data_IF_220306506069
#
_entry.id   IF_220306506069
#
_cell.length_a   1.000
_cell.length_b   1.000
_cell.length_c   1.000
_cell.angle_alpha   90.00
_cell.angle_beta   90.00
_cell.angle_gamma   90.00
#
_symmetry.space_group_name_H-M   'P 1'
#
loop_
_entity.id
_entity.type
_entity.pdbx_description
1 polymer ?
#
# COMPACT_ATOMS: atom_id res chain seq x y z
N UNK A 1 -8.66 45.55 -6.29
CA UNK A 1 -7.52 45.16 -5.52
C UNK A 1 -8.15 44.15 -4.43
N UNK A 2 -7.95 43.20 -4.72
CA UNK A 2 -7.45 41.80 -3.45
C UNK A 2 -7.49 40.44 -4.57
N UNK A 3 -5.89 40.55 -4.08
CA UNK A 3 -5.21 39.38 -4.91
C UNK A 3 -5.82 37.83 -4.45
N UNK A 4 -6.26 36.88 -5.49
CA UNK A 4 -6.64 35.25 -5.43
C UNK A 4 -5.09 34.36 -5.06
N UNK A 5 -5.42 33.91 -4.48
CA UNK A 5 -3.99 32.94 -3.74
C UNK A 5 -3.87 32.29 -5.09
N UNK A 6 -2.78 32.27 -5.63
CA UNK A 6 -2.40 31.31 -7.22
C UNK A 6 -2.47 29.78 -5.99
N UNK A 7 -2.97 28.77 -6.12
CA UNK A 7 -2.54 27.32 -5.66
C UNK A 7 -1.53 26.95 -5.52
N UNK A 8 -0.17 26.85 -4.56
CA UNK A 8 0.76 26.45 -4.75
C UNK A 8 0.70 25.15 -5.08
N UNK A 9 0.08 24.37 -6.15
CA UNK A 9 0.45 22.85 -6.89
C UNK A 9 2.13 23.15 -6.92
N UNK A 10 3.01 21.85 -7.08
CA UNK A 10 4.56 21.70 -6.80
C UNK A 10 4.53 21.61 -8.79
N UNK A 11 3.36 22.48 -9.54
CA UNK A 11 3.19 21.84 -11.20
C UNK A 11 4.80 22.62 -11.37
N UNK A 12 5.08 21.89 -13.21
CA UNK A 12 6.07 22.59 -13.52
C UNK A 12 5.55 23.71 -14.37
N UNK A 13 6.78 24.87 -14.24
CA UNK A 13 6.07 26.43 -14.69
C UNK A 13 5.66 26.20 -16.37
N UNK A 14 6.07 25.34 -16.85
CA UNK A 14 5.05 25.25 -18.32
C UNK A 14 3.65 24.68 -17.84
N UNK A 15 3.34 24.12 -17.07
CA UNK A 15 2.01 23.31 -16.62
C UNK A 15 0.89 24.04 -15.73
N UNK A 16 1.70 24.92 -15.29
CA UNK A 16 1.22 26.17 -14.48
C UNK A 16 0.24 27.46 -15.22
N UNK A 17 1.59 27.75 -16.50
CA UNK A 17 1.15 28.48 -17.39
C UNK A 17 0.30 28.27 -18.73
N UNK A 18 -0.81 26.81 -18.54
CA UNK A 18 -1.08 25.78 -19.40
C UNK A 18 -2.69 26.40 -18.94
N UNK A 19 -2.28 25.80 -17.24
CA UNK A 19 -4.03 25.89 -16.47
C UNK A 19 -4.15 27.31 -16.43
N UNK A 20 -5.78 27.47 -16.76
CA UNK A 20 -6.67 28.72 -16.70
C UNK A 20 -6.17 29.32 -15.33
N UNK A 21 -6.40 30.72 -15.25
CA UNK A 21 -5.81 31.39 -14.04
C UNK A 21 -7.68 31.67 -13.01
N UNK A 22 -8.40 30.75 -13.15
CA UNK A 22 -9.60 30.26 -12.35
C UNK A 22 -9.23 29.38 -10.98
N UNK A 23 -10.20 29.95 -10.17
CA UNK A 23 -10.58 29.06 -9.33
C UNK A 23 -10.15 27.70 -8.79
N UNK A 24 -8.94 27.31 -8.80
CA UNK A 24 -8.97 25.82 -8.73
C UNK A 24 -9.62 25.29 -7.22
N UNK A 25 -10.66 23.68 -7.25
CA UNK A 25 -10.96 23.46 -6.25
C UNK A 25 -10.57 22.53 -6.05
N UNK A 26 -9.80 21.97 -4.97
CA UNK A 26 -9.02 21.29 -4.44
C UNK A 26 -9.73 20.07 -3.59
N UNK A 27 -10.24 18.79 -3.70
CA UNK A 27 -10.85 17.63 -3.54
C UNK A 27 -10.03 16.58 -2.77
N UNK A 28 -9.86 16.64 -1.57
CA UNK A 28 -9.78 15.38 -1.09
C UNK A 28 -10.34 14.47 -0.56
N UNK A 29 -9.99 13.02 -0.70
CA UNK A 29 -11.69 12.18 -0.80
C UNK A 29 -10.52 10.94 0.42
N UNK A 30 -11.24 11.13 1.75
CA UNK A 30 -10.85 10.04 3.03
C UNK A 30 -11.63 8.92 2.71
N UNK A 31 -10.95 7.70 2.53
CA UNK A 31 -11.94 6.94 2.79
C UNK A 31 -11.89 6.24 4.39
N UNK A 32 -13.06 5.44 5.17
CA UNK A 32 -12.86 5.31 6.90
C UNK A 32 -11.55 4.16 6.63
N UNK A 33 -11.90 4.10 7.71
CA UNK A 33 -10.81 3.07 8.28
C UNK A 33 -11.20 1.40 8.32
N UNK A 34 -11.09 0.39 8.96
CA UNK A 34 -11.49 -1.42 9.30
C UNK A 34 -12.26 -1.05 9.71
N UNK A 35 -13.80 -1.42 9.35
CA UNK A 35 -14.68 -2.27 10.29
C UNK A 35 -14.46 -3.17 10.99
N UNK A 36 -15.06 -3.53 11.84
CA UNK A 36 -15.97 -4.75 12.71
C UNK A 36 -15.91 -5.60 12.03
N UNK A 37 -15.39 -6.80 11.90
CA UNK A 37 -16.05 -8.02 11.17
C UNK A 37 -16.82 -8.60 11.89
N UNK A 38 -17.65 -8.11 11.68
CA UNK A 38 -19.49 -9.35 11.99
C UNK A 38 -19.14 -10.85 12.18
N UNK A 39 -18.07 -11.30 12.04
CA UNK A 39 -18.10 -12.87 11.71
C UNK A 39 -17.35 -12.90 10.32
N UNK A 40 -17.62 -13.97 9.76
CA UNK A 40 -17.51 -13.59 8.20
C UNK A 40 -17.65 -12.99 7.52
N UNK A 41 -17.48 -13.35 5.96
CA UNK A 41 -17.94 -11.65 5.07
C UNK A 41 -19.01 -11.92 4.79
N UNK A 42 -19.68 -10.32 5.76
CA UNK A 42 -20.94 -10.15 5.54
C UNK A 42 -21.06 -8.81 4.87
N UNK A 43 -22.41 -9.11 3.82
CA UNK A 43 -22.33 -7.68 3.37
C UNK A 43 -23.27 -6.80 4.40
N UNK A 44 -22.00 -5.19 3.88
CA UNK A 44 -22.56 -4.57 4.92
C UNK A 44 -22.97 -3.25 4.22
N UNK A 45 -22.43 -2.86 3.13
CA UNK A 45 -23.36 -1.46 2.79
C UNK A 45 -23.95 -0.36 3.62
N UNK A 46 -24.90 0.13 3.90
CA UNK A 46 -25.55 0.87 4.77
C UNK A 46 -25.48 0.86 6.21
N UNK A 47 -25.48 -0.47 6.44
CA UNK A 47 -25.53 -0.77 7.68
C UNK A 47 -24.22 -0.38 8.68
N UNK A 48 -24.84 0.48 9.82
CA UNK A 48 -23.91 1.36 10.66
C UNK A 48 -22.90 0.46 11.25
N UNK A 49 -21.58 -0.14 11.33
CA UNK A 49 -20.94 -1.00 12.21
C UNK A 49 -19.66 -0.37 12.35
N UNK A 50 -19.41 -0.74 13.68
CA UNK A 50 -17.97 -0.02 14.84
C UNK A 50 -16.65 -0.38 13.55
N UNK A 51 -15.94 1.05 13.79
CA UNK A 51 -14.61 0.30 13.63
C UNK A 51 -13.70 -0.63 14.57
N UNK A 52 -13.22 -1.43 13.90
CA UNK A 52 -11.95 -2.19 14.96
C UNK A 52 -10.88 -1.21 15.10
N UNK A 53 -10.32 -1.77 16.43
CA UNK A 53 -8.94 -1.24 17.00
C UNK A 53 -7.98 -0.82 15.86
N UNK A 54 -7.89 -1.70 14.65
CA UNK A 54 -6.98 -1.05 13.61
C UNK A 54 -7.51 -0.08 12.93
N UNK A 55 -9.26 -0.01 12.57
CA UNK A 55 -9.84 0.99 11.85
C UNK A 55 -9.61 2.77 13.09
N UNK A 56 -9.89 2.41 14.19
CA UNK A 56 -9.53 3.52 14.82
C UNK A 56 -8.10 4.01 14.90
N UNK A 57 -7.01 3.44 14.90
CA UNK A 57 -5.50 3.29 14.85
C UNK A 57 -5.38 3.71 13.30
N UNK A 58 -5.83 3.84 12.33
CA UNK A 58 -6.20 4.24 11.17
C UNK A 58 -6.25 5.23 10.99
N UNK A 59 -7.65 5.87 11.55
CA UNK A 59 -8.24 7.15 11.26
C UNK A 59 -7.19 8.31 12.32
N UNK A 60 -6.79 7.86 13.67
CA UNK A 60 -5.99 8.84 14.34
C UNK A 60 -4.89 8.92 13.00
N UNK A 61 -3.84 8.13 12.69
CA UNK A 61 -2.80 8.23 11.52
C UNK A 61 -3.05 9.50 9.84
N UNK A 62 -4.62 8.69 10.10
CA UNK A 62 -4.77 8.98 8.69
C UNK A 62 -5.13 10.98 8.75
N UNK A 63 -6.05 11.00 9.91
CA UNK A 63 -6.49 12.24 10.38
C UNK A 63 -4.75 12.88 10.66
N UNK A 64 -4.25 12.65 11.29
CA UNK A 64 -2.84 13.48 11.91
C UNK A 64 -1.90 13.53 11.06
N UNK A 65 -1.52 12.79 9.60
CA UNK A 65 -0.56 12.84 8.23
C UNK A 65 -1.32 13.91 7.76
N UNK A 66 -2.86 13.65 7.41
CA UNK A 66 -3.62 15.25 6.67
C UNK A 66 -3.41 16.66 7.35
N UNK A 67 -3.78 16.57 8.48
CA UNK A 67 -3.36 17.37 9.41
C UNK A 67 -1.89 18.63 9.23
N UNK A 68 -1.47 17.60 9.19
CA UNK A 68 0.26 17.81 9.31
C UNK A 68 0.96 18.02 7.82
N UNK A 69 0.24 17.56 7.32
CA UNK A 69 1.35 17.43 5.53
C UNK A 69 0.45 17.99 4.47
N UNK A 70 -1.08 18.53 4.74
CA UNK A 70 -2.05 19.14 3.51
C UNK A 70 -2.62 20.29 4.41
N UNK A 71 -2.73 21.42 3.15
CA UNK A 71 -3.49 22.26 3.63
C UNK A 71 -4.46 22.37 4.35
N UNK A 72 -4.65 23.51 5.58
CA UNK A 72 -6.52 23.46 6.22
C UNK A 72 -7.34 23.79 5.07
N UNK A 73 -8.38 22.97 5.06
CA UNK A 73 -9.66 22.55 4.58
C UNK A 73 -10.65 23.67 4.51
N UNK A 74 -11.23 24.30 3.43
CA UNK A 74 -12.17 25.53 4.10
C UNK A 74 -13.62 24.92 4.24
N UNK A 75 -13.74 23.29 3.12
CA UNK A 75 -14.96 22.67 3.85
C UNK A 75 -14.58 21.08 4.48
N UNK A 76 -15.14 20.54 5.49
CA UNK A 76 -15.31 18.76 5.66
C UNK A 76 -16.38 18.20 5.35
N UNK A 77 -17.07 17.47 4.53
CA UNK A 77 -18.04 17.43 4.31
C UNK A 77 -18.12 15.45 4.40
N UNK A 78 -18.89 14.46 5.01
CA UNK A 78 -18.86 13.51 5.47
C UNK A 78 -20.11 12.64 5.02
N UNK A 79 -19.99 11.19 4.89
CA UNK A 79 -20.79 10.60 5.46
C UNK A 79 -21.10 10.21 6.31
N UNK A 80 -22.79 10.04 6.46
CA UNK A 80 -23.05 9.88 8.66
C UNK A 80 -22.77 8.85 8.91
N UNK A 81 -22.38 7.91 8.30
CA UNK A 81 -22.38 6.40 8.80
C UNK A 81 -21.51 6.65 9.37
N UNK A 82 -21.43 6.30 10.99
CA UNK A 82 -19.83 6.81 12.20
C UNK A 82 -18.77 6.47 11.59
N UNK A 83 -18.42 5.28 10.74
CA UNK A 83 -17.33 4.67 10.50
C UNK A 83 -16.51 5.86 9.77
N UNK A 84 -17.28 6.69 8.41
CA UNK A 84 -16.72 8.08 8.10
C UNK A 84 -16.75 8.94 9.32
N UNK A 85 -17.58 9.40 10.03
CA UNK A 85 -18.16 10.50 10.63
C UNK A 85 -17.07 10.63 11.43
N UNK A 86 -16.65 9.23 12.21
CA UNK A 86 -15.73 9.33 12.88
C UNK A 86 -14.20 9.79 12.64
N UNK A 87 -13.91 9.62 11.69
CA UNK A 87 -12.70 10.27 10.80
C UNK A 87 -12.86 11.72 10.72
N UNK A 88 -13.95 12.36 9.73
CA UNK A 88 -13.96 13.82 9.45
C UNK A 88 -14.21 14.23 10.85
N UNK A 89 -14.37 13.44 11.76
CA UNK A 89 -15.05 14.29 13.25
C UNK A 89 -13.13 14.78 14.30
N UNK A 90 -12.28 14.06 13.50
CA UNK A 90 -11.18 13.86 13.75
C UNK A 90 -10.07 15.76 13.54
N UNK A 91 -10.77 14.68 11.64
CA UNK A 91 -10.11 15.96 11.35
C UNK A 91 -10.81 17.58 11.46
N UNK A 92 -12.04 17.39 11.48
CA UNK A 92 -12.90 18.88 11.47
C UNK A 92 -12.14 19.23 13.36
N UNK A 93 -12.30 18.14 14.42
CA UNK A 93 -12.21 19.23 15.24
C UNK A 93 -10.25 19.02 15.86
N UNK A 94 -9.14 18.91 14.95
CA UNK A 94 -8.10 19.23 14.98
C UNK A 94 -7.90 20.56 14.34
N UNK A 95 -8.69 20.82 13.61
CA UNK A 95 -8.83 22.41 12.40
C UNK A 95 -9.81 23.14 13.06
N UNK A 96 -10.66 23.01 13.77
CA UNK A 96 -11.27 23.57 14.59
C UNK A 96 -12.96 23.78 13.20
N UNK A 97 -12.80 23.28 12.36
CA UNK A 97 -14.42 23.21 11.30
C UNK A 97 -15.11 22.00 11.44
N UNK A 98 -16.03 22.69 11.51
CA UNK A 98 -17.23 21.91 11.44
C UNK A 98 -17.99 20.98 10.20
N UNK A 99 -18.07 20.08 10.42
CA UNK A 99 -18.00 18.64 9.70
C UNK A 99 -19.57 18.52 9.12
N UNK A 100 -19.76 18.47 8.15
CA UNK A 100 -20.92 18.52 7.42
C UNK A 100 -21.53 16.91 6.98
N UNK A 101 -22.61 16.46 7.61
CA UNK A 101 -23.06 14.87 7.00
C UNK A 101 -23.98 15.21 6.31
N UNK A 102 -24.14 14.25 4.93
CA UNK A 102 -24.53 14.08 3.83
C UNK A 102 -24.94 12.70 3.64
N UNK A 103 -26.30 11.96 4.01
CA UNK A 103 -26.73 10.92 3.67
C UNK A 103 -26.86 10.39 2.51
N UNK A 104 -26.41 11.72 1.24
CA UNK A 104 -25.94 11.17 -0.34
C UNK A 104 -24.45 10.55 -0.16
N UNK A 105 -23.98 10.89 0.70
CA UNK A 105 -22.79 9.82 0.43
C UNK A 105 -22.30 8.59 1.22
N UNK A 106 -23.21 7.99 1.71
CA UNK A 106 -23.54 6.63 1.74
C UNK A 106 -22.83 5.67 1.05
N UNK A 107 -22.39 4.27 1.47
CA UNK A 107 -22.06 3.10 0.77
C UNK A 107 -23.12 2.81 -0.21
N UNK A 108 -23.29 2.13 -1.29
CA UNK A 108 -24.10 1.19 -1.56
C UNK A 108 -25.24 0.31 -0.92
N UNK A 109 -26.30 0.69 -0.73
CA UNK A 109 -27.33 -0.02 0.17
C UNK A 109 -27.11 -1.47 -0.51
N UNK A 110 -26.72 -2.34 0.32
CA UNK A 110 -26.62 -3.68 -0.13
C UNK A 110 -28.79 -4.19 0.47
N UNK A 111 -29.51 -3.44 0.76
CA UNK A 111 -30.76 -3.93 1.30
C UNK A 111 -30.91 -5.03 1.98
N UNK A 112 -31.74 -5.85 2.11
CA UNK A 112 -32.34 -7.10 2.44
C UNK A 112 -30.87 -8.26 2.59
N UNK A 113 -29.72 -7.68 2.42
CA UNK A 113 -28.57 -8.29 2.03
C UNK A 113 -27.40 -7.56 3.61
N UNK A 114 -27.85 -6.85 3.88
CA UNK A 114 -26.74 -6.12 5.12
C UNK A 114 -27.00 -6.82 6.12
N UNK A 115 -25.86 -7.29 6.68
CA UNK A 115 -25.76 -8.16 7.86
C UNK A 115 -25.55 -9.34 8.18
N UNK A 116 -25.80 -9.80 6.66
CA UNK A 116 -26.29 -11.37 6.14
C UNK A 116 -24.62 -11.77 5.92
N UNK A 117 -24.07 -13.02 5.65
CA UNK A 117 -22.75 -13.71 5.26
C UNK A 117 -23.04 -14.12 3.75
N UNK A 118 -22.31 -13.48 3.12
CA UNK A 118 -21.84 -13.88 1.81
C UNK A 118 -22.70 -15.71 1.57
N UNK A 119 -21.72 -16.42 2.58
CA UNK A 119 -22.71 -17.96 2.19
C UNK A 119 -24.05 -18.07 2.37
N UNK A 120 -24.18 -17.73 3.30
CA UNK A 120 -25.78 -17.49 3.58
C UNK A 120 -26.55 -17.09 2.56
N UNK A 121 -26.39 -15.58 2.13
CA UNK A 121 -26.66 -15.16 0.67
C UNK A 121 -26.71 -16.11 -0.27
N UNK A 122 -25.39 -16.70 -0.68
CA UNK A 122 -25.49 -17.85 -2.01
C UNK A 122 -26.12 -19.08 -1.62
N UNK A 123 -26.46 -19.69 -0.30
CA UNK A 123 -26.92 -20.75 -0.19
C UNK A 123 -28.70 -20.86 -0.25
N UNK A 124 -28.78 -19.50 0.33
CA UNK A 124 -30.65 -18.87 -0.15
C UNK A 124 -31.24 -18.79 -1.86
N UNK A 125 -30.43 -17.65 -2.40
CA UNK A 125 -30.43 -17.26 -3.59
C UNK A 125 -29.91 -17.91 -4.77
N UNK A 126 -28.93 -18.69 -4.51
CA UNK A 126 -28.63 -19.42 -5.36
C UNK A 126 -27.84 -18.69 -6.90
N UNK A 127 -28.51 -18.65 -7.41
CA UNK A 127 -28.00 -18.22 -9.41
C UNK A 127 -28.34 -16.51 -9.56
N UNK A 128 -29.36 -16.23 -8.03
CA UNK A 128 -29.31 -14.25 -8.46
C UNK A 128 -28.29 -13.73 -7.92
N UNK A 129 -27.19 -14.48 -6.88
CA UNK A 129 -26.03 -14.44 -6.18
C UNK A 129 -24.98 -13.74 -7.41
N UNK A 130 -24.93 -15.29 -8.61
CA UNK A 130 -23.90 -15.00 -9.39
C UNK A 130 -24.34 -13.86 -10.52
N UNK A 131 -26.02 -13.87 -10.67
CA UNK A 131 -26.10 -12.72 -11.69
C UNK A 131 -26.35 -10.90 -10.89
N UNK A 132 -26.20 -11.12 -9.64
CA UNK A 132 -25.39 -9.92 -9.22
C UNK A 132 -24.44 -9.02 -9.72
N UNK A 133 -22.97 -10.33 -9.23
CA UNK A 133 -21.61 -10.08 -9.57
C UNK A 133 -21.38 -10.24 -11.29
N UNK A 134 -21.99 -10.79 -11.55
CA UNK A 134 -22.49 -10.87 -13.79
C UNK A 134 -22.83 -9.52 -14.51
N UNK A 135 -23.70 -8.76 -13.60
CA UNK A 135 -23.87 -7.38 -14.09
C UNK A 135 -24.32 -7.07 -12.55
N UNK A 136 -22.80 -6.56 -12.08
CA UNK A 136 -22.69 -5.83 -11.06
C UNK A 136 -22.84 -4.25 -11.15
N UNK A 137 -22.76 -4.07 -11.95
CA UNK A 137 -22.94 -2.06 -12.73
C UNK A 137 -24.97 -1.95 -12.64
N UNK A 138 -25.58 -2.73 -12.65
CA UNK A 138 -26.77 -2.47 -13.14
C UNK A 138 -28.07 -3.93 -12.11
N UNK A 139 -27.69 -4.98 -11.44
CA UNK A 139 -27.98 -5.36 -10.60
C UNK A 139 -28.34 -4.93 -9.31
N UNK A 140 -29.16 -4.83 -8.75
CA UNK A 140 -29.85 -4.37 -7.79
C UNK A 140 -30.01 -5.77 -6.28
N UNK A 141 -29.82 -5.51 -5.34
CA UNK A 141 -29.64 -6.71 -4.00
C UNK A 141 -31.40 -5.90 -3.98
N UNK A 142 -32.10 -7.18 -3.27
CA UNK A 142 -33.52 -6.59 -3.26
C UNK A 142 -33.55 -5.63 -1.89
N UNK A 143 -34.61 -4.80 -2.16
CA UNK A 143 -34.64 -2.95 -1.22
C UNK A 143 -32.92 -2.25 -1.25
N UNK A 144 -32.31 -2.82 -1.97
CA UNK A 144 -31.04 -2.07 -2.32
C UNK A 144 -30.67 -1.21 -3.54
N UNK A 145 -30.00 -0.90 -3.39
CA UNK A 145 -28.81 0.07 -4.91
C UNK A 145 -28.17 -1.00 -6.01
N UNK A 146 -28.07 -0.78 -7.11
CA UNK A 146 -27.03 -1.20 -8.07
C UNK A 146 -25.93 -0.19 -7.90
N UNK A 147 -25.06 -0.41 -8.23
CA UNK A 147 -23.61 0.40 -8.49
C UNK A 147 -24.14 1.79 -9.48
N UNK A 148 -25.26 1.73 -10.26
CA UNK A 148 -25.33 2.56 -10.94
C UNK A 148 -26.56 3.64 -10.84
N UNK A 149 -26.84 3.48 -9.43
CA UNK A 149 -27.98 4.09 -8.82
C UNK A 149 -26.95 5.03 -7.59
N UNK A 150 -25.84 4.24 -7.21
CA UNK A 150 -25.25 4.43 -5.88
C UNK A 150 -24.46 5.90 -7.23
N UNK A 151 -23.98 5.39 -8.56
CA UNK A 151 -23.19 6.48 -8.95
C UNK A 151 -24.39 7.99 -9.36
N UNK A 152 -25.22 7.93 -9.50
CA UNK A 152 -26.46 8.88 -9.52
C UNK A 152 -26.47 9.68 -8.37
N UNK A 153 -26.82 8.84 -7.55
CA UNK A 153 -27.22 9.73 -6.13
C UNK A 153 -25.85 10.43 -5.62
N UNK A 154 -24.86 10.11 -6.21
CA UNK A 154 -23.65 10.78 -5.75
C UNK A 154 -23.43 11.57 -7.00
N UNK A 155 -23.68 11.44 -8.13
CA UNK A 155 -23.52 12.53 -8.54
C UNK A 155 -24.49 13.99 -8.31
N UNK A 156 -25.98 13.42 -8.32
CA UNK A 156 -26.41 14.40 -7.82
C UNK A 156 -26.32 15.36 -7.00
N UNK A 157 -25.62 14.73 -5.91
CA UNK A 157 -25.07 15.60 -4.55
C UNK A 157 -23.92 16.46 -4.98
N UNK A 158 -22.87 15.81 -6.22
CA UNK A 158 -22.50 16.90 -7.11
C UNK A 158 -22.30 17.98 -7.32
N UNK A 159 -23.77 17.29 -8.00
CA UNK A 159 -24.34 19.04 -8.69
C UNK A 159 -24.99 19.94 -8.27
N UNK A 160 -25.31 19.68 -6.59
CA UNK A 160 -25.75 20.90 -6.25
C UNK A 160 -24.87 21.45 -5.32
N UNK A 161 -23.65 20.73 -5.16
CA UNK A 161 -22.46 21.18 -3.98
C UNK A 161 -21.70 22.03 -4.81
N UNK A 162 -21.42 21.50 -6.41
CA UNK A 162 -20.45 22.12 -6.88
C UNK A 162 -19.67 23.63 -7.19
N UNK A 163 -21.05 24.15 -6.65
CA UNK A 163 -20.90 25.54 -7.14
C UNK A 163 -20.84 26.22 -5.87
N UNK A 164 -21.32 25.66 -5.18
CA UNK A 164 -20.88 26.26 -3.65
C UNK A 164 -19.49 26.46 -3.21
N UNK A 165 -18.87 24.74 -3.48
CA UNK A 165 -17.74 23.79 -3.34
C UNK A 165 -16.51 25.11 -4.06
N UNK A 166 -16.92 25.81 -5.16
CA UNK A 166 -15.96 26.30 -6.07
C UNK A 166 -14.66 27.33 -5.18
N UNK A 167 -13.94 27.02 -6.26
CA UNK A 167 -12.11 27.45 -5.19
C UNK A 167 -11.82 27.01 -4.25
N UNK A 168 -12.77 26.72 -2.95
CA UNK A 168 -12.32 26.04 -2.25
C UNK A 168 -11.52 24.75 -1.88
N UNK A 169 -10.66 24.19 -0.66
CA UNK A 169 -10.41 23.17 -0.46
C UNK A 169 -11.25 21.95 0.13
N UNK A 170 -12.04 20.90 -0.41
CA UNK A 170 -12.80 20.48 0.00
C UNK A 170 -11.98 18.89 0.73
N UNK A 171 -12.88 18.49 1.99
CA UNK A 171 -12.13 17.08 2.61
C UNK A 171 -13.75 16.81 2.02
N UNK A 172 -13.56 15.28 1.99
CA UNK A 172 -14.39 14.66 1.74
C UNK A 172 -14.56 13.21 2.27
N UNK A 173 -15.19 12.85 3.27
CA UNK A 173 -14.98 11.50 3.82
C UNK A 173 -16.28 10.50 3.50
N UNK A 174 -15.81 9.31 2.89
CA UNK A 174 -16.70 8.36 2.12
C UNK A 174 -15.95 7.07 2.05
N UNK A 175 -17.12 6.16 1.64
CA UNK A 175 -16.69 4.59 1.34
C UNK A 175 -15.99 4.44 0.00
N UNK A 176 -15.58 2.94 -0.18
CA UNK A 176 -15.07 3.16 -1.96
C UNK A 176 -15.94 3.18 -2.79
N UNK A 177 -17.11 2.70 -2.77
CA UNK A 177 -18.35 3.55 -4.05
C UNK A 177 -18.62 4.61 -4.39
N UNK A 178 -18.69 5.62 -3.09
CA UNK A 178 -18.41 6.87 -3.49
C UNK A 178 -17.21 7.77 -4.16
N UNK A 179 -15.90 7.07 -3.66
CA UNK A 179 -15.20 7.37 -4.79
C UNK A 179 -15.08 7.27 -5.50
N UNK A 180 -15.11 5.83 -6.17
CA UNK A 180 -14.88 5.36 -7.40
C UNK A 180 -16.25 6.58 -8.54
N UNK A 181 -17.56 6.55 -7.78
CA UNK A 181 -17.98 7.31 -8.43
C UNK A 181 -17.66 8.96 -8.61
N UNK A 182 -17.06 9.71 -7.40
CA UNK A 182 -16.59 11.06 -8.15
C UNK A 182 -15.45 11.19 -9.18
N UNK A 183 -14.94 10.02 -8.93
CA UNK A 183 -13.50 9.45 -9.92
C UNK A 183 -14.23 9.27 -11.12
N UNK A 184 -15.12 8.50 -11.52
CA UNK A 184 -15.92 8.94 -12.73
C UNK A 184 -16.80 10.12 -13.13
N UNK A 185 -17.09 10.61 -12.38
CA UNK A 185 -17.90 12.45 -12.61
C UNK A 185 -16.53 12.89 -12.57
N UNK A 186 -15.91 13.33 -12.29
CA UNK A 186 -14.34 14.25 -12.23
C UNK A 186 -13.93 13.90 -13.69
N UNK A 187 -13.04 12.72 -13.75
CA UNK A 187 -13.00 12.58 -14.93
C UNK A 187 -13.28 12.13 -16.10
N UNK A 188 -14.47 11.75 -16.24
CA UNK A 188 -15.44 11.81 -17.62
C UNK A 188 -15.55 10.63 -17.88
N UNK A 189 -15.08 9.85 -17.13
CA UNK A 189 -14.94 8.06 -17.30
C UNK A 189 -16.47 7.66 -16.99
N UNK A 190 -17.23 6.41 -18.03
CA UNK A 190 -18.11 6.07 -18.51
C UNK A 190 -18.82 5.14 -16.66
N UNK A 191 -19.45 5.09 -15.87
CA UNK A 191 -19.94 4.19 -14.68
C UNK A 191 -19.61 3.01 -15.07
N UNK A 192 -19.65 2.57 -15.95
CA UNK A 192 -19.35 1.03 -15.84
C UNK A 192 -18.13 0.50 -15.49
N UNK A 193 -17.13 1.66 -15.52
CA UNK A 193 -15.84 1.62 -15.56
C UNK A 193 -15.43 1.39 -14.15
N UNK A 194 -16.50 2.02 -13.11
CA UNK A 194 -16.22 2.53 -11.81
C UNK A 194 -15.72 1.18 -10.64
N UNK A 195 -15.35 -0.24 -11.11
CA UNK A 195 -14.84 -1.23 -10.79
C UNK A 195 -13.51 -1.13 -11.06
N UNK A 196 -12.44 -0.41 -12.01
CA UNK A 196 -11.14 -0.75 -12.46
C UNK A 196 -10.64 0.30 -11.32
N UNK A 197 -11.11 1.11 -10.05
CA UNK A 197 -10.64 1.83 -9.01
C UNK A 197 -10.83 0.93 -7.95
N UNK A 198 -9.39 0.78 -7.21
CA UNK A 198 -9.27 0.30 -6.49
C UNK A 198 -8.66 0.96 -4.88
N UNK A 199 -9.67 1.86 -4.40
CA UNK A 199 -8.65 2.39 -3.23
C UNK A 199 -8.54 1.73 -2.09
N UNK A 200 -7.20 1.69 -1.35
CA UNK A 200 -7.32 1.33 -0.08
C UNK A 200 -8.57 1.37 1.18
N UNK A 201 -8.32 0.80 1.97
CA UNK A 201 -8.97 1.23 3.42
C UNK A 201 -8.08 2.46 4.22
N UNK A 202 -8.80 2.96 4.97
CA UNK A 202 -7.76 4.41 5.27
C UNK A 202 -6.63 5.40 4.22
N UNK A 203 -7.26 5.41 3.21
CA UNK A 203 -6.83 5.94 1.71
C UNK A 203 -7.24 7.46 1.71
N UNK A 204 -5.84 8.25 1.24
CA UNK A 204 -6.20 9.30 1.06
C UNK A 204 -6.44 9.26 -1.19
N UNK A 205 -7.29 10.11 -1.64
CA UNK A 205 -7.36 10.81 -2.89
C UNK A 205 -7.30 12.11 -3.22
N UNK A 206 -6.62 12.72 -4.28
CA UNK A 206 -6.56 14.03 -4.03
C UNK A 206 -6.78 14.29 -5.78
N UNK A 207 -8.10 15.07 -6.25
CA UNK A 207 -8.31 15.89 -7.03
C UNK A 207 -8.27 17.54 -7.19
N UNK A 208 -8.33 17.90 -8.25
CA UNK A 208 -7.84 19.73 -9.04
C UNK A 208 -9.51 19.84 -9.74
N UNK A 209 -10.05 20.08 -9.51
CA UNK A 209 -11.01 21.12 -10.52
C UNK A 209 -11.06 22.03 -10.89
N UNK A 210 -11.12 22.38 -12.14
CA UNK A 210 -10.59 23.81 -12.82
C UNK A 210 -12.02 23.61 -14.13
N UNK A 211 -12.01 25.09 -14.77
CA UNK A 211 -12.73 25.15 -16.35
C UNK A 211 -12.50 23.39 -17.10
N UNK A 212 -10.86 23.72 -17.43
CA UNK A 212 -10.76 22.52 -18.35
C UNK A 212 -10.96 21.14 -18.29
N UNK A 213 -11.22 20.52 -17.26
CA UNK A 213 -11.43 19.65 -16.14
C UNK A 213 -11.23 19.18 -15.09
N UNK A 214 -10.61 17.67 -14.41
CA UNK A 214 -10.37 17.31 -13.66
C UNK A 214 -8.77 16.56 -13.67
N UNK A 215 -7.77 17.21 -12.59
CA UNK A 215 -6.50 16.06 -12.52
C UNK A 215 -6.62 15.60 -11.55
N UNK A 216 -6.26 13.93 -11.70
CA UNK A 216 -5.99 13.01 -10.34
C UNK A 216 -4.22 13.22 -9.77
N UNK A 217 -4.17 13.44 -8.39
CA UNK A 217 -2.65 14.02 -8.32
C UNK A 217 -2.78 12.61 -7.40
N UNK A 218 -3.55 11.94 -6.71
CA UNK A 218 -3.13 11.02 -5.94
C UNK A 218 -4.45 9.76 -5.52
N UNK A 219 -4.04 8.85 -5.86
CA UNK A 219 -5.35 7.68 -6.00
C UNK A 219 -5.30 6.69 -4.98
N UNK A 220 -6.13 6.46 -3.99
CA UNK A 220 -6.43 5.45 -2.68
C UNK A 220 -4.83 5.36 -2.54
N UNK A 221 -3.78 6.50 -2.08
CA UNK A 221 -2.84 5.97 -1.16
C UNK A 221 -2.46 6.39 0.47
N UNK A 222 -1.79 5.71 0.86
CA UNK A 222 -1.89 5.85 2.58
C UNK A 222 -0.80 6.33 3.07
N UNK A 223 -0.44 7.87 2.85
CA UNK A 223 0.73 7.75 3.25
C UNK A 223 0.96 8.24 4.40
N UNK A 224 0.02 8.33 5.60
CA UNK A 224 -0.10 7.82 7.10
C UNK A 224 0.75 6.81 7.07
N UNK A 225 1.26 5.80 6.36
CA UNK A 225 2.22 4.82 6.16
C UNK A 225 3.94 5.11 6.48
N UNK A 226 3.54 6.50 5.91
CA UNK A 226 5.33 6.97 5.62
C UNK A 226 5.53 8.15 6.57
N UNK A 227 4.53 8.27 7.15
CA UNK A 227 4.26 9.76 8.14
C UNK A 227 4.80 8.80 9.46
N UNK A 228 6.07 8.43 10.04
CA UNK A 228 6.29 8.25 11.39
C UNK A 228 5.48 8.69 12.03
N UNK A 229 4.59 7.81 13.37
CA UNK A 229 4.09 8.06 14.02
C UNK A 229 4.92 8.57 15.60
N UNK A 230 4.84 9.70 15.79
CA UNK A 230 5.49 10.37 17.25
C UNK A 230 5.07 9.24 18.66
N UNK A 231 4.50 8.60 18.26
CA UNK A 231 4.99 7.13 19.35
C UNK A 231 6.62 6.45 18.85
N UNK A 232 6.84 7.26 20.09
CA UNK A 232 8.48 6.15 20.19
C UNK A 232 7.87 4.67 19.75
N UNK A 233 8.30 4.03 18.89
CA UNK A 233 8.02 2.55 19.24
C UNK A 233 8.98 2.20 20.66
N UNK A 234 8.20 1.23 21.29
CA UNK A 234 8.86 0.69 22.46
C UNK A 234 10.10 0.09 21.79
N UNK A 235 10.94 0.40 21.21
CA UNK A 235 12.44 0.37 20.98
C UNK A 235 13.27 0.20 22.21
N UNK A 236 12.40 -1.14 22.58
CA UNK A 236 12.94 -2.26 24.14
C UNK A 236 14.54 -2.23 22.79
N UNK A 237 15.25 -1.88 22.58
CA UNK A 237 16.26 -2.56 21.86
C UNK A 237 17.22 -1.18 21.85
N UNK A 238 17.83 -1.25 23.30
CA UNK A 238 19.77 -1.31 23.25
C UNK A 238 20.23 -2.34 22.77
N UNK A 239 20.84 -2.19 20.91
CA UNK A 239 21.09 -2.97 20.57
C UNK A 239 22.11 -2.18 19.26
N UNK A 240 22.95 -3.01 19.36
CA UNK A 240 25.11 -2.41 19.15
C UNK A 240 25.01 -2.72 17.64
N UNK A 241 24.20 -2.26 16.72
CA UNK A 241 24.92 -1.94 15.12
C UNK A 241 24.04 -2.28 14.50
N UNK A 242 24.05 -1.85 12.92
CA UNK A 242 22.79 -1.76 11.92
C UNK A 242 22.50 -3.12 11.29
N UNK A 243 21.29 -3.88 11.24
CA UNK A 243 20.93 -4.54 10.58
C UNK A 243 20.01 -4.49 9.48
N UNK A 244 20.58 -4.81 8.33
CA UNK A 244 20.46 -4.55 6.82
C UNK A 244 20.11 -5.62 6.18
N UNK A 245 19.07 -6.30 5.33
CA UNK A 245 19.04 -6.77 4.36
C UNK A 245 18.78 -6.22 2.99
N UNK A 246 19.19 -6.83 1.91
CA UNK A 246 19.20 -7.07 0.54
C UNK A 246 18.12 -7.40 0.06
N UNK A 247 17.48 -7.56 -0.96
CA UNK A 247 16.64 -7.79 -1.63
C UNK A 247 16.87 -7.72 -3.01
N UNK A 248 16.31 -8.44 -3.76
CA UNK A 248 16.03 -8.49 -5.43
C UNK A 248 16.11 -9.91 -6.40
N UNK A 249 16.62 -10.21 -7.36
CA UNK A 249 16.31 -10.81 -8.27
C UNK A 249 17.71 -11.25 -7.93
N UNK A 250 18.09 -12.46 -8.99
CA UNK A 250 20.07 -12.75 -9.08
C UNK A 250 20.58 -12.45 -9.87
N UNK A 251 21.69 -11.44 -9.84
CA UNK A 251 21.86 -10.57 -11.36
C UNK A 251 22.28 -9.67 -10.81
N UNK A 252 21.42 -8.85 -9.91
CA UNK A 252 21.31 -7.57 -9.64
C UNK A 252 22.96 -6.69 -8.98
N UNK A 253 23.57 -7.27 -8.92
CA UNK A 253 24.81 -7.11 -8.18
C UNK A 253 24.83 -6.76 -6.73
N UNK A 254 23.89 -7.49 -5.71
CA UNK A 254 23.83 -7.37 -4.27
C UNK A 254 24.86 -7.78 -3.60
N UNK A 255 25.31 -9.10 -3.82
CA UNK A 255 26.34 -9.71 -3.06
C UNK A 255 27.64 -8.70 -2.91
N UNK A 256 28.14 -8.13 -4.52
CA UNK A 256 29.39 -7.41 -4.30
C UNK A 256 28.96 -5.89 -3.75
N UNK A 257 28.35 -5.29 -3.64
CA UNK A 257 27.53 -4.05 -2.85
C UNK A 257 27.33 -4.28 -1.30
N UNK A 258 26.30 -5.48 -1.31
CA UNK A 258 26.20 -5.82 0.21
C UNK A 258 27.38 -6.14 1.08
N UNK A 259 28.38 -6.85 0.64
CA UNK A 259 30.21 -6.85 1.44
C UNK A 259 30.85 -5.67 1.60
N UNK A 260 31.06 -4.90 0.30
CA UNK A 260 31.20 -3.16 0.80
C UNK A 260 30.46 -2.37 1.36
N UNK A 261 29.07 -2.46 1.52
CA UNK A 261 28.40 -1.69 2.69
C UNK A 261 28.60 -2.58 3.62
N UNK A 262 29.06 -3.46 4.25
CA UNK A 262 28.93 -4.15 5.51
C UNK A 262 30.54 -3.78 5.83
N UNK A 263 31.36 -3.68 4.76
CA UNK A 263 33.18 -3.42 5.22
C UNK A 263 32.93 -1.97 5.71
N UNK A 264 32.09 -1.42 5.10
CA UNK A 264 31.81 0.33 5.66
C UNK A 264 31.24 0.30 6.48
N UNK A 265 30.22 -0.49 6.75
CA UNK A 265 29.52 -0.07 8.16
C UNK A 265 30.59 -1.05 9.46
N UNK A 266 31.12 -1.46 9.44
CA UNK A 266 32.21 -1.93 10.60
C UNK A 266 31.16 -3.14 10.58
N UNK A 267 30.41 -3.92 9.99
CA UNK A 267 29.16 -4.89 10.42
C UNK A 267 29.50 -6.33 9.90
N UNK A 268 29.38 -7.54 9.80
CA UNK A 268 29.31 -8.80 9.15
C UNK A 268 28.38 -8.60 7.93
N UNK A 269 29.15 -9.38 6.81
CA UNK A 269 27.96 -10.00 5.88
C UNK A 269 27.56 -11.13 5.69
N UNK A 270 26.50 -11.56 5.79
CA UNK A 270 25.67 -12.85 5.64
C UNK A 270 25.97 -13.27 4.46
N UNK A 271 26.35 -14.25 4.04
CA UNK A 271 26.53 -14.92 2.73
C UNK A 271 25.49 -15.47 2.70
N UNK A 272 25.01 -15.71 0.64
CA UNK A 272 23.83 -16.40 0.22
C UNK A 272 24.12 -18.01 0.58
N UNK A 273 23.41 -18.63 1.47
CA UNK A 273 23.68 -20.28 1.92
C UNK A 273 23.00 -20.92 0.56
N UNK A 274 22.12 -20.48 -0.19
CA UNK A 274 21.62 -21.28 -1.61
C UNK A 274 22.73 -21.77 -2.50
N UNK A 275 23.73 -20.41 -2.67
CA UNK A 275 25.12 -20.14 -3.34
C UNK A 275 25.36 -21.42 -3.57
N UNK A 276 25.85 -21.43 -2.20
CA UNK A 276 26.92 -22.39 -1.67
C UNK A 276 26.05 -23.93 -1.84
N UNK A 277 25.02 -24.14 -1.94
CA UNK A 277 24.52 -25.33 -2.16
C UNK A 277 24.24 -25.49 -3.90
N UNK A 278 24.45 -24.72 -4.35
CA UNK A 278 24.60 -24.71 -6.06
C UNK A 278 25.94 -25.23 -6.46
N UNK A 279 26.83 -24.57 -5.86
CA UNK A 279 28.12 -24.50 -6.03
C UNK A 279 28.51 -25.89 -5.14
N UNK A 280 27.75 -26.69 -4.63
CA UNK A 280 28.36 -28.33 -4.18
C UNK A 280 27.30 -29.21 -4.46
N UNK A 281 27.14 -28.56 -6.15
CA UNK A 281 26.16 -29.36 -6.87
C UNK A 281 24.38 -29.81 -6.78
N UNK A 282 24.10 -28.68 -6.03
CA UNK A 282 22.49 -28.61 -5.73
C UNK A 282 22.13 -28.20 -7.56
N UNK A 283 21.06 -29.29 -7.63
CA UNK A 283 20.41 -28.78 -9.49
C UNK A 283 18.60 -28.71 -8.98
N UNK A 284 18.83 -27.38 -8.76
CA UNK A 284 17.71 -26.87 -8.97
C UNK A 284 16.43 -27.27 -9.61
N UNK A 285 16.57 -27.81 -10.82
CA UNK A 285 15.56 -28.31 -11.92
C UNK A 285 14.96 -29.95 -10.90
N UNK A 286 15.94 -30.72 -10.69
CA UNK A 286 15.50 -31.72 -10.27
C UNK A 286 15.10 -31.80 -9.00
N UNK A 287 14.27 -30.82 -8.11
CA UNK A 287 13.45 -30.97 -6.84
C UNK A 287 12.36 -30.94 -6.85
N UNK A 288 11.91 -31.92 -6.70
CA UNK A 288 10.13 -32.06 -6.59
C UNK A 288 9.46 -30.65 -5.55
N UNK A 289 8.23 -30.97 -5.21
CA UNK A 289 7.65 -29.60 -4.70
C UNK A 289 7.96 -29.74 -3.20
N UNK A 290 7.94 -31.13 -3.07
CA UNK A 290 8.25 -31.23 -1.51
C UNK A 290 9.69 -30.96 -0.63
N UNK A 291 10.91 -31.49 -1.74
CA UNK A 291 12.33 -31.27 -1.08
C UNK A 291 12.40 -29.56 -1.48
N UNK A 292 11.47 -28.78 -2.51
CA UNK A 292 12.02 -27.33 -2.50
C UNK A 292 11.19 -27.13 -1.19
N UNK A 293 10.02 -26.98 -0.36
CA UNK A 293 9.66 -26.63 0.41
C UNK A 293 10.36 -26.92 1.44
N UNK A 294 11.22 -28.30 2.00
CA UNK A 294 12.38 -28.44 2.81
C UNK A 294 13.20 -27.82 2.89
N UNK A 295 13.83 -27.37 1.18
CA UNK A 295 14.88 -26.26 1.29
C UNK A 295 14.63 -24.99 1.59
N UNK A 296 13.46 -24.38 1.24
CA UNK A 296 13.58 -23.52 1.52
C UNK A 296 13.38 -22.67 3.16
N UNK A 297 12.69 -23.78 3.85
CA UNK A 297 12.67 -24.29 5.25
C UNK A 297 14.00 -24.03 5.55
N UNK A 298 14.82 -25.03 5.69
CA UNK A 298 16.21 -25.16 5.76
C UNK A 298 16.76 -23.93 5.83
N UNK A 299 16.77 -23.21 4.74
CA UNK A 299 17.59 -22.05 4.10
C UNK A 299 17.10 -21.13 4.89
N UNK A 300 15.84 -21.15 5.00
CA UNK A 300 15.09 -20.01 6.33
C UNK A 300 16.11 -20.24 7.64
N UNK A 301 15.82 -21.14 8.20
CA UNK A 301 15.96 -21.41 9.59
C UNK A 301 17.41 -21.01 9.84
N UNK A 302 18.31 -21.55 9.27
CA UNK A 302 20.38 -21.48 9.09
C UNK A 302 20.39 -19.79 8.87
N UNK A 303 19.41 -19.01 8.17
CA UNK A 303 19.52 -17.80 8.21
C UNK A 303 19.21 -16.69 9.18
N UNK A 304 18.24 -17.15 9.33
CA UNK A 304 17.42 -16.86 11.00
C UNK A 304 18.70 -17.13 12.73
N UNK A 305 19.58 -18.26 12.35
CA UNK A 305 20.05 -18.81 13.35
C UNK A 305 21.17 -17.90 13.40
N UNK A 306 21.99 -17.69 11.64
CA UNK A 306 23.04 -16.99 11.74
C UNK A 306 22.62 -15.86 12.16
N UNK A 307 21.51 -14.77 11.52
CA UNK A 307 21.03 -13.39 11.86
C UNK A 307 21.15 -13.25 13.49
N UNK A 308 20.54 -14.42 14.27
CA UNK A 308 20.57 -14.38 15.66
C UNK A 308 21.80 -13.88 16.36
N UNK A 309 22.80 -14.90 15.82
CA UNK A 309 24.52 -14.62 16.55
C UNK A 309 25.26 -13.10 16.44
N UNK A 310 24.70 -12.71 15.35
CA UNK A 310 25.20 -11.41 15.15
C UNK A 310 24.39 -10.20 16.15
N UNK A 311 24.86 -9.81 17.30
CA UNK A 311 24.30 -8.98 18.22
C UNK A 311 24.89 -7.55 17.82
N UNK A 312 25.95 -7.03 17.32
CA UNK A 312 26.70 -6.26 16.87
C UNK A 312 26.17 -5.52 15.51
N UNK A 313 24.94 -6.34 14.82
CA UNK A 313 25.01 -5.79 13.88
C UNK A 313 25.16 -6.54 12.42
N UNK A 314 24.38 -6.45 10.86
CA UNK A 314 24.78 -7.05 9.79
C UNK A 314 24.32 -6.55 8.33
N UNK A 315 24.99 -6.88 7.52
CA UNK A 315 24.42 -6.52 6.57
C UNK A 315 24.06 -8.77 5.85
N UNK A 316 22.73 -8.71 5.45
CA UNK A 316 22.36 -9.84 5.21
C UNK A 316 22.00 -10.18 3.39
N UNK A 317 22.34 -10.99 2.68
CA UNK A 317 22.25 -11.03 0.82
C UNK A 317 21.06 -11.05 0.55
N UNK A 318 19.95 -11.35 1.32
CA UNK A 318 18.73 -11.58 1.67
C UNK A 318 17.42 -11.33 3.05
N UNK A 319 16.77 -10.62 3.00
CA UNK A 319 15.28 -10.90 3.40
C UNK A 319 14.82 -11.98 3.93
N UNK A 320 13.92 -12.05 4.84
CA UNK A 320 13.13 -13.26 5.11
C UNK A 320 11.72 -12.70 3.66
N UNK A 321 11.42 -11.52 3.53
CA UNK A 321 10.86 -11.57 2.68
C UNK A 321 11.04 -11.97 1.19
N UNK A 322 12.50 -11.95 1.09
CA UNK A 322 13.23 -13.20 -0.39
C UNK A 322 12.84 -14.71 0.33
N UNK A 323 12.54 -15.05 1.34
CA UNK A 323 12.23 -16.24 1.13
C UNK A 323 10.44 -16.84 1.09
N UNK A 324 10.30 -16.19 1.67
CA UNK A 324 8.68 -15.61 1.03
C UNK A 324 8.34 -15.49 -0.59
N UNK A 325 9.13 -14.71 -1.35
CA UNK A 325 8.86 -14.80 -2.30
C UNK A 325 9.53 -15.71 -3.08
N UNK A 326 10.13 -16.32 -2.71
CA UNK A 326 10.49 -17.99 -3.03
C UNK A 326 9.99 -18.79 -2.77
N UNK A 327 8.81 -18.85 -1.94
CA UNK A 327 7.85 -20.00 -1.81
C UNK A 327 6.73 -19.69 -2.50
N UNK A 328 6.64 -18.13 -3.11
CA UNK A 328 5.64 -18.19 -4.27
C UNK A 328 5.82 -18.48 -5.45
N UNK A 329 7.12 -18.48 -5.73
CA UNK A 329 7.91 -18.33 -6.83
C UNK A 329 8.04 -19.70 -7.51
N UNK A 330 7.57 -20.81 -6.31
CA UNK A 330 7.84 -22.17 -6.83
C UNK A 330 6.72 -23.15 -6.48
N UNK A 331 5.39 -22.25 -6.27
CA UNK A 331 4.15 -22.79 -6.10
C UNK A 331 4.00 -23.63 -4.59
N UNK A 332 4.76 -23.25 -3.77
CA UNK A 332 4.33 -24.00 -2.76
C UNK A 332 3.57 -23.63 -1.45
N UNK A 333 2.55 -23.46 -2.27
CA UNK A 333 0.73 -22.36 -1.79
C UNK A 333 -0.18 -23.52 -1.63
N UNK A 334 0.00 -24.90 -1.85
CA UNK A 334 -0.97 -25.64 -2.28
C UNK A 334 -1.47 -26.03 -0.76
N UNK A 335 -1.05 -26.12 0.27
CA UNK A 335 -1.68 -26.00 1.92
C UNK A 335 -1.73 -24.69 2.20
N UNK A 336 -2.59 -24.09 2.48
CA UNK A 336 -3.20 -22.97 2.84
C UNK A 336 -2.81 -22.73 4.60
N UNK A 337 -2.93 -23.81 5.28
CA UNK A 337 -2.51 -23.24 6.64
C UNK A 337 -1.39 -22.84 6.67
N UNK A 338 -0.71 -23.83 6.36
CA UNK A 338 0.99 -23.81 5.58
C UNK A 338 1.87 -22.64 5.71
N UNK A 339 1.32 -21.89 4.73
CA UNK A 339 1.19 -20.70 4.22
C UNK A 339 1.17 -19.89 4.73
N UNK A 340 -0.02 -19.60 5.55
CA UNK A 340 -0.22 -18.84 6.25
C UNK A 340 0.83 -18.41 7.52
N UNK A 341 0.96 -19.71 8.13
CA UNK A 341 2.31 -19.65 9.42
C UNK A 341 3.40 -19.15 8.69
N UNK A 342 3.60 -20.19 7.06
CA UNK A 342 5.01 -19.45 6.62
C UNK A 342 5.03 -17.49 6.56
N UNK A 343 3.92 -17.04 5.82
CA UNK A 343 3.64 -16.03 5.95
C UNK A 343 3.54 -14.91 7.06
N UNK A 344 2.97 -15.60 8.07
CA UNK A 344 3.36 -14.60 9.43
C UNK A 344 4.37 -14.68 9.72
N UNK A 345 5.10 -15.94 10.00
CA UNK A 345 6.84 -15.90 10.13
C UNK A 345 7.92 -14.55 9.38
N UNK A 346 7.38 -14.86 8.19
CA UNK A 346 8.75 -14.02 7.03
C UNK A 346 8.25 -12.57 7.88
N UNK A 347 7.01 -12.27 7.44
CA UNK A 347 6.45 -10.81 8.47
C UNK A 347 7.10 -10.38 9.31
N UNK A 348 6.46 -11.52 10.48
CA UNK A 348 7.27 -10.92 11.90
C UNK A 348 8.75 -10.80 12.21
N UNK A 349 9.28 -11.74 11.16
CA UNK A 349 11.04 -11.16 11.07
C UNK A 349 11.33 -10.26 10.28
N UNK A 350 10.56 -9.83 9.49
CA UNK A 350 11.05 -8.49 8.74
C UNK A 350 11.06 -7.10 9.41
N UNK A 351 10.25 -7.33 10.37
CA UNK A 351 10.36 -6.03 11.54
C UNK A 351 11.84 -5.75 12.23
N UNK A 352 12.62 -7.36 12.27
CA UNK A 352 13.66 -7.01 12.99
C UNK A 352 15.28 -5.96 11.62
N UNK A 353 14.60 -5.85 10.67
CA UNK A 353 15.72 -5.59 10.32
C UNK A 353 15.29 -3.26 10.00
N UNK A 354 16.43 -2.60 10.36
CA UNK A 354 16.51 -1.45 9.83
C UNK A 354 16.28 -1.39 8.60
N UNK A 355 16.81 -1.66 7.67
CA UNK A 355 16.25 -1.53 6.29
C UNK A 355 16.57 -2.48 5.50
N UNK A 356 15.65 -2.78 4.62
CA UNK A 356 15.49 -3.89 3.33
C UNK A 356 16.51 -3.08 1.93
N UNK A 357 17.12 -3.00 1.29
CA UNK A 357 17.68 -2.20 0.12
C UNK A 357 17.16 -2.99 -1.06
N UNK A 358 16.17 -2.85 -1.54
CA UNK A 358 16.09 -3.50 -2.93
C UNK A 358 16.58 -3.18 -4.26
N UNK A 359 17.07 -4.09 -4.61
CA UNK A 359 17.82 -3.88 -5.77
C UNK A 359 16.84 -3.93 -7.03
N UNK A 360 17.58 -2.79 -8.20
CA UNK A 360 16.13 -2.47 -9.07
C UNK A 360 17.06 -3.81 -10.31
N UNK A 361 16.04 -5.16 -11.21
CA UNK A 361 15.87 -5.82 -11.81
C UNK A 361 16.26 -5.15 -13.70
N UNK A 362 17.73 -5.74 -14.01
CA UNK A 362 17.65 -5.69 -15.41
C UNK A 362 18.86 -4.54 -15.82
N UNK A 363 19.64 -3.74 -14.23
CA UNK A 363 20.28 -3.19 -14.45
C UNK A 363 22.16 -3.58 -14.54
N UNK A 364 22.35 -4.29 -14.15
CA UNK A 364 23.36 -5.31 -14.77
C UNK A 364 23.57 -6.32 -16.06
N UNK A 365 23.93 -6.71 -16.93
CA UNK A 365 23.72 -7.76 -18.00
C UNK A 365 23.91 -9.15 -17.16
N UNK A 366 22.87 -9.96 -17.19
CA UNK A 366 23.19 -11.31 -16.83
C UNK A 366 24.25 -11.89 -17.19
N UNK A 367 24.94 -12.28 -16.86
CA UNK A 367 26.45 -13.59 -16.95
C UNK A 367 26.12 -14.33 -16.57
N UNK A 368 26.37 -15.68 -17.30
CA UNK A 368 26.66 -17.08 -16.84
C UNK A 368 27.51 -16.99 -16.16
N UNK A 369 27.51 -17.68 -14.79
CA UNK A 369 28.43 -18.20 -14.12
C UNK A 369 28.58 -19.43 -13.70
N UNK A 370 27.70 -20.68 -14.32
CA UNK A 370 27.23 -21.86 -13.87
C UNK A 370 26.45 -21.92 -12.84
N UNK A 371 26.41 -21.25 -12.13
CA UNK A 371 25.25 -21.17 -11.01
C UNK A 371 23.97 -20.95 -10.97
N UNK A 372 23.74 -19.78 -11.67
CA UNK A 372 22.52 -18.87 -11.82
C UNK A 372 21.51 -19.28 -13.49
N UNK A 373 20.51 -18.96 -13.40
CA UNK A 373 19.37 -19.10 -14.12
C UNK A 373 19.91 -17.91 -15.01
N UNK A 374 20.53 -17.49 -16.49
CA UNK A 374 20.74 -16.35 -17.27
C UNK A 374 19.29 -16.19 -17.88
N UNK A 375 18.05 -16.33 -17.51
CA UNK A 375 16.95 -15.95 -18.29
C UNK A 375 16.21 -15.09 -17.64
N UNK A 376 16.57 -13.52 -17.99
CA UNK A 376 15.99 -12.82 -17.65
C UNK A 376 14.23 -12.49 -17.19
N UNK A 377 13.69 -13.53 -17.83
CA UNK A 377 11.95 -13.79 -17.59
C UNK A 377 11.91 -13.98 -16.20
N UNK A 378 12.73 -15.09 -16.15
CA UNK A 378 12.67 -15.82 -14.70
C UNK A 378 13.10 -15.14 -13.56
N UNK A 379 13.99 -14.09 -13.49
CA UNK A 379 14.51 -13.11 -12.87
C UNK A 379 13.63 -12.33 -12.84
N UNK A 380 13.20 -11.71 -13.61
CA UNK A 380 11.61 -10.94 -13.56
C UNK A 380 10.10 -11.72 -13.58
N UNK A 381 10.22 -12.34 -13.19
CA UNK A 381 9.12 -13.07 -12.66
C UNK A 381 9.13 -13.10 -10.97
N UNK A 382 10.26 -13.52 -10.63
CA UNK A 382 10.36 -13.49 -9.05
C UNK A 382 10.84 -12.19 -8.73
N UNK A 383 11.63 -10.97 -9.48
CA UNK A 383 11.39 -9.73 -8.89
C UNK A 383 10.18 -9.40 -8.94
N UNK A 384 8.71 -9.77 -10.03
CA UNK A 384 7.16 -9.03 -9.77
C UNK A 384 7.06 -9.17 -8.22
N UNK A 385 7.36 -10.78 -8.04
CA UNK A 385 6.86 -11.30 -6.71
C UNK A 385 7.13 -10.48 -5.57
N UNK A 386 8.62 -10.79 -5.62
CA UNK A 386 9.53 -10.06 -4.16
C UNK A 386 8.93 -8.78 -4.35
N UNK A 387 8.93 -7.48 -5.19
CA UNK A 387 8.71 -6.16 -5.29
C UNK A 387 7.07 -6.24 -4.62
N UNK A 388 5.95 -7.21 -5.23
CA UNK A 388 4.88 -6.88 -4.63
C UNK A 388 4.56 -7.69 -3.07
N UNK A 389 5.33 -8.85 -3.08
CA UNK A 389 5.66 -9.16 -1.51
C UNK A 389 6.40 -8.07 -0.56
N UNK A 390 7.32 -6.94 -0.93
CA UNK A 390 7.70 -6.33 -0.14
C UNK A 390 6.70 -5.10 0.27
N UNK A 391 5.92 -4.70 -1.12
CA UNK A 391 4.91 -3.61 -0.69
C UNK A 391 3.63 -3.57 -0.21
N UNK A 392 3.73 -5.29 0.07
CA UNK A 392 2.64 -5.83 0.48
C UNK A 392 2.66 -5.55 2.26
N UNK A 393 4.13 -6.07 2.55
CA UNK A 393 3.92 -6.38 4.11
C UNK A 393 5.68 -6.17 4.68
N UNK A 394 6.40 -5.40 3.55
CA UNK A 394 7.24 -4.42 4.84
C UNK A 394 6.43 -3.12 4.98
N UNK A 395 7.32 -2.57 6.28
CA UNK A 395 6.47 -1.53 6.83
C UNK A 395 7.48 -0.19 5.50
N UNK A 396 6.76 0.36 5.18
CA UNK A 396 7.25 1.67 4.27
C UNK A 396 8.88 1.88 4.06
N UNK A 397 8.72 2.61 5.42
CA UNK A 397 9.83 3.38 6.02
C UNK A 397 11.19 2.07 6.06
N UNK A 398 11.36 0.85 5.69
CA UNK A 398 12.37 -0.14 5.77
C UNK A 398 12.63 -0.31 4.43
N UNK A 399 11.84 -0.02 3.47
CA UNK A 399 12.34 -0.81 2.07
C UNK A 399 13.14 0.53 1.40
N UNK A 400 14.19 0.49 1.06
CA UNK A 400 14.89 1.58 0.34
C UNK A 400 15.51 1.04 -1.20
N UNK A 401 14.75 1.52 -2.36
CA UNK A 401 15.19 1.42 -3.45
C UNK A 401 16.50 1.72 -4.12
N UNK A 402 17.31 0.58 -4.45
CA UNK A 402 18.63 1.56 -4.92
C UNK A 402 19.01 1.72 -6.53
N UNK A 403 19.18 2.95 -7.07
CA UNK A 403 18.76 3.56 -7.93
C UNK A 403 19.69 2.46 -9.38
N UNK A 404 19.09 2.57 -9.91
CA UNK A 404 19.04 1.90 -11.92
C UNK A 404 20.40 2.58 -12.19
N UNK A 405 21.53 2.59 -11.77
CA UNK A 405 22.65 2.88 -12.41
C UNK A 405 23.32 1.84 -12.44
N UNK A 406 24.49 1.76 -13.52
CA UNK A 406 25.53 0.32 -14.13
C UNK A 406 26.73 0.80 -13.01
N UNK A 407 27.30 2.04 -12.28
CA UNK A 407 28.09 2.65 -11.58
C UNK A 407 27.66 2.02 -9.92
N UNK A 408 29.23 1.51 -9.65
CA UNK A 408 29.34 0.67 -8.31
C UNK A 408 29.28 1.69 -7.32
N UNK A 409 30.37 2.71 -7.65
CA UNK A 409 30.31 3.95 -6.97
C UNK A 409 29.23 4.87 -6.46
N UNK A 410 28.26 4.57 -6.89
CA UNK A 410 27.32 5.41 -7.40
C UNK A 410 26.44 5.15 -6.31
N UNK A 411 26.19 3.59 -6.54
CA UNK A 411 24.99 3.05 -5.73
C UNK A 411 25.30 2.57 -4.50
N UNK A 412 26.82 2.06 -4.26
CA UNK A 412 27.31 2.46 -2.38
C UNK A 412 27.02 3.57 -1.87
N UNK A 413 27.66 4.43 -2.46
CA UNK A 413 27.03 6.35 -2.03
C UNK A 413 25.88 6.30 -1.63
N UNK A 414 24.86 6.34 -2.49
CA UNK A 414 23.47 5.87 -2.42
C UNK A 414 22.97 4.92 -1.04
N UNK A 415 23.52 4.21 -0.84
CA UNK A 415 23.15 3.58 0.28
C UNK A 415 23.25 3.56 0.85
N UNK A 416 24.62 4.34 1.54
CA UNK A 416 25.07 5.11 2.68
C UNK A 416 24.83 6.00 2.84
N UNK A 417 24.50 7.38 2.23
CA UNK A 417 23.89 7.92 2.36
C UNK A 417 22.11 8.21 2.76
N UNK A 418 21.60 7.03 2.29
CA UNK A 418 20.05 6.38 2.65
C UNK A 418 20.68 6.09 3.82
N UNK A 419 21.22 5.44 4.48
CA UNK A 419 21.51 4.39 5.64
C UNK A 419 22.08 6.22 6.81
N UNK A 420 22.42 6.89 5.99
CA UNK A 420 23.38 8.12 7.54
C UNK A 420 21.73 8.99 7.13
N UNK A 421 21.13 9.33 6.44
CA UNK A 421 19.94 10.00 6.92
C UNK A 421 18.69 10.19 7.79
N UNK A 422 18.53 8.61 7.96
CA UNK A 422 18.11 8.04 9.25
C UNK A 422 18.36 8.47 10.57
N UNK A 423 19.68 8.42 10.72
CA UNK A 423 20.49 8.66 12.01
C UNK A 423 20.17 9.51 12.50
N UNK A 424 19.77 10.56 11.69
CA UNK A 424 19.67 12.23 11.96
C UNK A 424 18.57 12.42 12.77
N UNK A 425 17.80 11.83 12.09
CA UNK A 425 15.85 12.00 12.27
C UNK A 425 15.79 10.92 14.03
N UNK A 426 17.16 10.19 14.56
CA UNK A 426 16.88 9.97 15.44
C UNK A 426 17.77 10.40 16.62
N UNK A 427 18.13 11.99 16.45
CA UNK A 427 19.07 12.50 17.74
C UNK A 427 18.54 13.80 18.21
#
# INVERSE_FOLDING_TARGET
>A
MKGGQAAGGDFEPATRSAMPQDEVTTIHILRHGDVSDLGERRARGQLDVPLTARGLAQHERLAAWFVACEPRPDVVVSSDLSRCRELADRVGSALGIEVRTDPALREQSLGDWEGRSWDEITRELGAAVNDYWDDYFASRPPNGESLSDLHARVGAWWASARDELAGQRVVIVGHVGVIRALACWFLSIPATEALRFAPAVASHTRFLLAEPGAVLEVFGERPWLRVEDGAEPTRTRAQNGPRIALSGSAGTGKSTLGRALAAQLGVPYLEERMRLRLENGLRLVDLSPAEWRALIRELWDEHAAEEARCEAGFVADRSSLDYLAFWLHYGLYGDEAETEDFVARMRAHAERYDRVLLFPFGVLPLESDGVRATNPWVQLRFQTILEGVLERWAESATVLRVPATANFDERLKHMLDALACTARDQR
#
